data_IF_854120046579
#
_entry.id   IF_854120046579
#
_cell.length_a   1.000
_cell.length_b   1.000
_cell.length_c   1.000
_cell.angle_alpha   90.00
_cell.angle_beta   90.00
_cell.angle_gamma   90.00
#
_symmetry.space_group_name_H-M   'P 1'
#
loop_
_entity.id
_entity.type
_entity.pdbx_description
1 polymer ?
#
# COMPACT_ATOMS: atom_id res chain seq x y z
N UNK A 1 -10.06 5.65 33.53
CA UNK A 1 -9.14 6.02 32.97
C UNK A 1 -9.23 5.58 31.69
N UNK A 2 -9.35 6.49 30.52
CA UNK A 2 -9.64 6.59 29.45
C UNK A 2 -8.34 6.59 28.71
N UNK A 3 -7.94 5.28 27.87
CA UNK A 3 -6.81 4.88 26.99
C UNK A 3 -6.45 6.14 26.35
N UNK A 4 -4.75 6.82 26.46
CA UNK A 4 -4.34 8.13 25.25
C UNK A 4 -3.99 6.92 23.93
N UNK A 5 -5.18 7.47 23.00
CA UNK A 5 -4.58 7.31 21.83
C UNK A 5 -3.34 7.98 21.75
N UNK A 6 -2.32 7.15 20.94
CA UNK A 6 -1.18 7.20 20.65
C UNK A 6 -1.06 8.24 19.95
N UNK A 7 0.00 9.40 20.12
CA UNK A 7 0.00 10.36 18.90
C UNK A 7 -0.23 9.90 17.40
N UNK A 8 0.32 8.49 17.00
CA UNK A 8 0.50 7.71 16.04
C UNK A 8 -1.17 7.43 15.39
N UNK A 9 -1.96 7.14 16.65
CA UNK A 9 -3.38 7.15 15.98
C UNK A 9 -4.29 8.71 15.92
N UNK A 10 -3.72 9.46 16.66
CA UNK A 10 -4.19 10.91 16.17
C UNK A 10 -3.55 11.69 15.18
N UNK A 11 -2.91 11.18 14.45
CA UNK A 11 -2.09 11.65 13.40
C UNK A 11 -2.98 10.94 11.92
N UNK A 12 -3.12 9.54 12.37
CA UNK A 12 -4.14 8.68 11.38
C UNK A 12 -5.74 9.07 10.90
N UNK A 13 -5.75 9.75 12.44
CA UNK A 13 -7.47 10.63 12.35
C UNK A 13 -7.49 12.10 12.01
N UNK A 14 -6.33 12.62 11.59
CA UNK A 14 -5.93 14.22 11.46
C UNK A 14 -5.73 14.13 9.36
N UNK A 15 -5.36 12.76 8.96
CA UNK A 15 -5.12 13.19 7.68
C UNK A 15 -5.92 12.72 6.63
N UNK A 16 -6.15 13.12 5.43
CA UNK A 16 -6.88 13.18 4.45
C UNK A 16 -6.60 12.03 3.57
N UNK A 17 -5.87 10.95 3.72
CA UNK A 17 -6.04 9.54 3.64
C UNK A 17 -6.63 8.94 4.26
N UNK A 18 -7.94 8.54 3.42
CA UNK A 18 -8.79 7.21 4.26
C UNK A 18 -7.99 6.12 4.90
N UNK A 19 -8.31 5.80 6.00
CA UNK A 19 -7.54 5.42 7.35
C UNK A 19 -8.02 4.02 7.06
N UNK A 20 -7.43 3.08 7.60
CA UNK A 20 -8.40 1.45 7.29
C UNK A 20 -9.92 1.61 7.99
N UNK A 21 -9.71 2.07 8.75
CA UNK A 21 -11.07 2.42 9.24
C UNK A 21 -12.27 3.62 8.61
N UNK A 22 -12.00 4.41 8.04
CA UNK A 22 -12.56 4.89 7.31
C UNK A 22 -12.99 4.03 6.01
N UNK A 23 -12.44 3.62 5.45
CA UNK A 23 -11.88 2.20 4.49
C UNK A 23 -12.84 1.18 4.83
N UNK A 24 -12.90 0.86 5.61
CA UNK A 24 -13.55 -0.12 6.64
C UNK A 24 -14.97 0.41 6.83
N UNK A 25 -15.45 1.60 7.03
CA UNK A 25 -16.85 2.21 7.43
C UNK A 25 -17.28 2.80 6.58
N UNK A 26 -16.20 3.31 4.81
CA UNK A 26 -17.03 3.31 4.08
C UNK A 26 -17.27 1.96 3.21
N UNK A 27 -16.76 0.92 3.58
CA UNK A 27 -17.26 -0.69 2.93
C UNK A 27 -18.84 -1.03 3.84
N UNK A 28 -18.50 -0.73 4.80
CA UNK A 28 -19.89 -1.30 5.79
C UNK A 28 -21.13 -0.24 5.86
N UNK A 29 -20.46 1.20 5.81
CA UNK A 29 -21.79 2.05 5.62
C UNK A 29 -22.73 2.04 4.61
N UNK A 30 -22.56 1.68 3.27
CA UNK A 30 -23.82 1.42 2.61
C UNK A 30 -24.25 0.00 2.41
N UNK A 31 -24.47 -0.40 3.30
CA UNK A 31 -25.10 -1.27 3.64
C UNK A 31 -25.49 -2.95 2.54
N UNK A 32 -24.47 -2.63 1.74
CA UNK A 32 -23.96 -3.34 0.20
C UNK A 32 -23.93 -4.59 0.71
N UNK A 33 -23.90 -5.94 0.43
CA UNK A 33 -23.67 -7.31 0.11
C UNK A 33 -22.25 -6.61 -0.39
N UNK A 34 -21.06 -7.49 -0.17
CA UNK A 34 -19.53 -7.39 -0.94
C UNK A 34 -20.42 -7.18 -2.33
N UNK A 35 -19.76 -6.34 -2.71
CA UNK A 35 -20.28 -6.33 -4.09
C UNK A 35 -18.97 -6.49 -5.08
N UNK A 36 -19.53 -7.40 -5.79
CA UNK A 36 -18.85 -7.92 -6.35
C UNK A 36 -18.07 -7.27 -7.76
N UNK A 37 -17.92 -5.78 -8.00
CA UNK A 37 -17.64 -4.90 -8.09
C UNK A 37 -15.58 -4.61 -8.34
N UNK A 38 -15.12 -4.47 -8.93
CA UNK A 38 -13.92 -4.05 -9.08
C UNK A 38 -13.21 -3.28 -8.48
N UNK A 39 -12.38 -3.43 -7.21
CA UNK A 39 -11.67 -2.49 -6.54
C UNK A 39 -10.72 -2.03 -6.30
N UNK A 40 -10.51 -0.32 -6.86
CA UNK A 40 -9.49 0.35 -6.80
C UNK A 40 -8.95 1.22 -5.83
N UNK A 41 -8.04 1.11 -4.81
CA UNK A 41 -7.92 2.54 -4.38
C UNK A 41 -6.69 3.80 -4.59
N UNK A 42 -6.71 4.94 -4.89
CA UNK A 42 -5.92 6.09 -5.10
C UNK A 42 -5.11 6.03 -4.29
N UNK A 43 -4.18 5.56 -3.92
CA UNK A 43 -3.28 6.11 -2.79
C UNK A 43 -2.09 7.10 -2.89
N UNK A 44 -2.41 8.28 -4.29
CA UNK A 44 -1.84 9.32 -4.16
C UNK A 44 0.08 9.12 -5.35
N UNK A 45 0.12 8.15 -5.22
CA UNK A 45 1.57 7.52 -5.73
C UNK A 45 1.23 6.30 -6.78
N UNK A 46 -0.21 6.35 -7.34
CA UNK A 46 -1.03 5.51 -8.17
C UNK A 46 -2.09 4.72 -7.38
N UNK A 47 -2.68 3.57 -8.19
CA UNK A 47 -3.80 2.98 -7.87
C UNK A 47 -3.22 1.39 -7.15
N UNK A 48 -4.12 1.21 -5.90
CA UNK A 48 -3.69 -0.48 -5.51
C UNK A 48 -5.25 -1.37 -5.88
N UNK A 49 -4.86 -2.22 -6.98
CA UNK A 49 -5.82 -2.98 -7.22
C UNK A 49 -6.11 -3.94 -6.31
N UNK A 50 -7.31 -4.23 -6.02
CA UNK A 50 -7.54 -5.44 -4.75
C UNK A 50 -7.71 -6.38 -6.03
N UNK A 51 -6.97 -7.19 -6.60
CA UNK A 51 -7.00 -8.45 -7.45
C UNK A 51 -8.09 -9.62 -7.76
N UNK A 52 -8.59 -10.23 -6.34
CA UNK A 52 -9.04 -11.09 -5.97
C UNK A 52 -10.98 -10.20 -6.53
N UNK A 53 -11.26 -9.12 -6.45
CA UNK A 53 -12.18 -8.46 -6.86
C UNK A 53 -12.52 -8.18 -8.38
N UNK A 54 -11.83 -8.44 -9.26
CA UNK A 54 -11.69 -8.61 -10.54
C UNK A 54 -12.12 -10.27 -11.17
N UNK A 55 -13.58 -10.18 -11.43
CA UNK A 55 -13.89 -11.40 -12.35
C UNK A 55 -12.54 -12.17 -13.05
N UNK A 56 -12.23 -11.80 -13.74
CA UNK A 56 -11.48 -11.90 -15.18
C UNK A 56 -9.94 -11.20 -14.78
N UNK A 57 -8.91 -12.29 -15.60
CA UNK A 57 -7.37 -12.14 -15.26
C UNK A 57 -7.38 -10.61 -16.58
N UNK A 58 -8.28 -10.51 -17.55
CA UNK A 58 -8.21 -9.86 -18.33
C UNK A 58 -8.55 -8.36 -17.85
N UNK A 59 -9.63 -8.47 -17.23
CA UNK A 59 -9.70 -6.91 -16.61
C UNK A 59 -8.84 -6.70 -16.01
N UNK A 60 -8.40 -7.26 -14.97
CA UNK A 60 -7.39 -6.66 -13.89
C UNK A 60 -6.11 -6.51 -14.82
N UNK A 61 -5.91 -7.08 -16.01
CA UNK A 61 -4.66 -6.56 -16.71
C UNK A 61 -5.16 -5.41 -17.78
N UNK A 62 -6.38 -4.84 -18.13
CA UNK A 62 -6.84 -4.37 -18.91
C UNK A 62 -6.85 -2.82 -17.72
N UNK A 63 -7.02 -2.53 -16.43
CA UNK A 63 -6.87 -2.00 -15.54
C UNK A 63 -5.71 -1.52 -15.05
N UNK A 64 -4.98 -2.59 -15.09
CA UNK A 64 -3.35 -2.34 -14.81
C UNK A 64 -2.21 -1.50 -15.87
N UNK A 65 -3.10 -1.85 -16.74
CA UNK A 65 -2.50 -0.95 -18.02
C UNK A 65 -3.09 0.34 -18.53
N UNK A 66 -3.60 0.97 -17.64
CA UNK A 66 -4.30 2.52 -17.18
C UNK A 66 -3.93 3.13 -16.33
N UNK A 67 -2.20 2.28 -15.63
CA UNK A 67 -1.41 3.71 -15.49
C UNK A 67 -0.99 5.34 -15.75
N UNK A 68 -0.93 5.61 -14.97
CA UNK A 68 -0.37 7.27 -15.75
C UNK A 68 1.14 7.51 -15.74
N UNK A 69 1.14 8.17 -16.46
CA UNK A 69 2.73 8.98 -16.68
C UNK A 69 3.11 9.28 -15.25
N UNK A 70 3.83 9.01 -14.69
CA UNK A 70 4.62 9.44 -13.36
C UNK A 70 3.84 8.27 -12.24
N UNK A 71 2.78 8.04 -12.32
CA UNK A 71 2.08 6.70 -11.59
C UNK A 71 2.39 5.79 -11.05
N UNK A 72 2.02 4.60 -10.00
CA UNK A 72 2.42 3.48 -10.03
C UNK A 72 1.18 2.25 -9.68
N UNK A 73 0.88 1.88 -10.70
CA UNK A 73 -0.63 0.64 -10.39
C UNK A 73 0.07 -0.70 -9.65
N UNK A 74 -0.52 -0.88 -8.43
CA UNK A 74 0.10 -2.03 -8.19
C UNK A 74 -1.37 -2.94 -8.00
N UNK A 75 -0.84 -4.16 -8.18
CA UNK A 75 -2.08 -5.32 -7.72
C UNK A 75 -1.78 -6.35 -6.74
N UNK A 76 -2.53 -6.60 -5.96
CA UNK A 76 -2.66 -7.43 -4.67
C UNK A 76 -3.58 -7.84 -4.64
N UNK A 77 -3.23 -9.59 -3.95
CA UNK A 77 -4.19 -10.68 -3.61
C UNK A 77 -4.60 -11.04 -4.88
N UNK A 78 -3.34 -11.19 -6.20
CA UNK A 78 -3.62 -11.86 -7.15
C UNK A 78 -3.77 -13.87 -7.11
N UNK A 79 -5.23 -14.01 -7.24
CA UNK A 79 -5.08 -15.33 -7.29
C UNK A 79 -4.30 -16.28 -8.71
N UNK A 80 -4.29 -15.93 -9.27
CA UNK A 80 -3.43 -16.42 -10.76
C UNK A 80 -2.82 -15.12 -11.69
N UNK A 81 -1.50 -14.88 -10.71
CA UNK A 81 -1.13 -13.59 -11.56
C UNK A 81 -0.35 -13.74 -12.92
N UNK A 82 -0.14 -15.48 -12.94
CA UNK A 82 0.37 -15.73 -14.61
C UNK A 82 -0.61 -15.62 -15.44
N UNK A 83 -2.03 -15.86 -15.32
CA UNK A 83 -2.88 -15.65 -15.87
C UNK A 83 -3.00 -14.09 -16.38
N UNK A 84 -2.78 -13.19 -15.22
CA UNK A 84 -3.21 -11.96 -15.72
C UNK A 84 -1.77 -11.41 -16.51
N UNK A 85 -0.66 -11.72 -16.22
CA UNK A 85 0.86 -11.91 -16.88
C UNK A 85 0.47 -11.55 -18.76
N UNK A 86 0.13 -12.91 -18.69
CA UNK A 86 -0.22 -13.83 -20.11
C UNK A 86 -0.87 -12.64 -21.19
N UNK A 87 -1.94 -11.56 -20.39
CA UNK A 87 -2.67 -10.96 -21.40
C UNK A 87 -1.73 -9.88 -21.31
N UNK A 88 -0.96 -9.33 -20.71
CA UNK A 88 0.14 -7.63 -21.27
C UNK A 88 1.82 -8.73 -20.54
N UNK A 89 2.33 -9.60 -21.39
CA UNK A 89 3.50 -10.07 -21.05
C UNK A 89 4.57 -9.07 -20.89
N UNK A 90 4.70 -8.08 -21.78
CA UNK A 90 5.70 -6.82 -22.16
C UNK A 90 5.23 -5.73 -21.07
N UNK A 91 4.24 -5.51 -20.39
CA UNK A 91 3.94 -4.24 -19.48
C UNK A 91 3.98 -4.51 -18.41
N UNK A 92 3.20 -6.14 -18.54
CA UNK A 92 3.07 -6.07 -17.15
C UNK A 92 4.19 -6.68 -16.27
N UNK A 93 4.65 -6.65 -15.05
CA UNK A 93 5.65 -7.39 -14.14
C UNK A 93 4.77 -8.40 -12.92
N UNK A 94 5.69 -9.68 -12.13
CA UNK A 94 5.16 -9.81 -11.42
C UNK A 94 6.20 -9.82 -10.12
N UNK A 95 6.32 -9.13 -9.23
CA UNK A 95 6.89 -8.72 -8.10
C UNK A 95 6.80 -9.48 -6.84
N UNK A 96 6.95 -10.84 -7.03
CA UNK A 96 6.08 -11.90 -5.79
C UNK A 96 6.15 -11.73 -4.02
N UNK A 97 5.07 -11.18 -3.34
CA UNK A 97 5.23 -10.79 -2.33
C UNK A 97 4.41 -11.52 -1.08
N UNK A 98 4.78 -12.05 0.31
CA UNK A 98 4.19 -12.21 0.86
C UNK A 98 3.50 -11.74 2.00
N UNK A 99 2.29 -11.65 1.85
CA UNK A 99 1.29 -10.56 2.97
C UNK A 99 1.74 -11.81 4.65
N UNK A 100 2.49 -11.17 5.76
CA UNK A 100 2.79 -11.44 6.71
C UNK A 100 1.44 -10.63 7.53
N UNK A 101 0.77 -11.74 8.57
CA UNK A 101 0.34 -10.70 9.75
C UNK A 101 0.51 -11.34 11.02
N UNK A 102 0.92 -10.72 11.57
CA UNK A 102 1.47 -11.04 13.35
C UNK A 102 0.60 -10.42 14.33
N UNK A 103 -0.39 -11.25 14.95
CA UNK A 103 -1.36 -11.33 16.02
C UNK A 103 -0.37 -9.87 17.50
N UNK A 104 -1.06 -9.20 17.49
CA UNK A 104 -0.51 -8.17 18.89
C UNK A 104 -0.48 -9.23 19.81
N UNK A 105 -0.89 -10.22 20.42
CA UNK A 105 -1.43 -11.59 21.62
C UNK A 105 -0.12 -12.62 21.48
N UNK A 106 0.68 -12.66 19.69
CA UNK A 106 1.74 -12.99 19.97
C UNK A 106 3.12 -12.28 19.52
N UNK A 107 2.91 -11.01 19.28
CA UNK A 107 3.91 -10.37 19.47
C UNK A 107 5.31 -11.00 20.77
N UNK A 108 6.43 -11.26 20.11
CA UNK A 108 7.35 -11.34 21.19
C UNK A 108 8.40 -9.99 20.59
N UNK A 109 8.73 -9.34 21.79
CA UNK A 109 9.96 -8.40 21.14
C UNK A 109 11.31 -8.78 20.95
N UNK A 110 12.08 -8.86 20.10
CA UNK A 110 13.14 -9.21 20.22
C UNK A 110 14.50 -8.61 21.23
N UNK A 111 14.90 -9.94 21.69
CA UNK A 111 16.12 -10.12 22.78
C UNK A 111 17.41 -9.41 22.25
N UNK A 112 17.77 -9.52 21.29
CA UNK A 112 18.65 -9.22 20.48
C UNK A 112 18.67 -7.77 20.04
N UNK A 113 19.98 -6.62 20.66
CA UNK A 113 20.25 -5.73 20.20
C UNK A 113 20.95 -5.63 19.08
N UNK A 114 21.01 -4.93 18.09
CA UNK A 114 21.54 -4.70 17.10
C UNK A 114 22.33 -3.54 16.64
N UNK A 115 23.55 -3.84 16.75
CA UNK A 115 24.67 -2.71 17.05
C UNK A 115 24.82 -2.14 15.51
N UNK A 116 24.53 -2.21 14.35
CA UNK A 116 25.19 -1.83 12.76
C UNK A 116 24.36 -0.75 12.13
N UNK A 117 23.32 -0.40 13.16
CA UNK A 117 22.45 0.78 12.33
C UNK A 117 21.33 1.60 13.68
N UNK A 118 20.99 2.30 13.02
CA UNK A 118 20.23 3.17 13.68
C UNK A 118 18.89 3.48 13.46
N UNK A 119 17.70 3.25 13.79
CA UNK A 119 16.60 3.78 13.40
C UNK A 119 15.85 5.01 13.81
N UNK A 120 15.68 5.71 12.77
CA UNK A 120 15.25 7.52 13.04
C UNK A 120 14.19 7.84 12.40
N UNK A 121 13.56 8.54 12.69
CA UNK A 121 12.52 9.47 11.46
C UNK A 121 12.99 10.14 10.79
N UNK A 122 13.12 10.21 9.75
CA UNK A 122 13.72 11.12 8.22
C UNK A 122 12.62 12.80 9.01
N UNK A 123 13.27 13.89 9.21
CA UNK A 123 12.72 15.52 9.65
C UNK A 123 13.44 16.63 8.47
N UNK A 124 14.76 15.97 8.14
CA UNK A 124 14.97 17.00 7.30
C UNK A 124 14.65 17.00 5.30
N UNK A 125 14.82 17.87 4.48
CA UNK A 125 14.91 17.48 3.39
C UNK A 125 16.19 16.71 2.84
N UNK A 126 17.06 16.87 3.28
CA UNK A 126 18.13 15.92 2.67
C UNK A 126 17.83 15.03 3.18
N UNK A 127 16.94 14.51 4.21
CA UNK A 127 16.59 12.81 4.53
C UNK A 127 15.56 12.41 3.61
N UNK A 128 15.01 13.27 2.87
CA UNK A 128 13.51 13.07 1.92
C UNK A 128 14.30 12.71 0.69
N UNK A 129 15.28 13.75 0.16
CA UNK A 129 16.81 13.44 -0.87
C UNK A 129 17.04 12.34 -1.02
N UNK A 130 17.82 12.00 0.22
CA UNK A 130 18.41 10.45 0.14
C UNK A 130 17.46 9.12 0.07
N UNK A 131 15.91 9.20 0.86
CA UNK A 131 15.34 8.29 0.66
C UNK A 131 14.74 7.95 -1.02
N UNK A 132 14.63 9.49 -1.69
CA UNK A 132 13.92 9.91 -2.55
C UNK A 132 15.01 9.38 -3.43
N UNK A 133 16.55 9.52 -3.91
CA UNK A 133 17.47 8.88 -4.16
C UNK A 133 17.72 6.92 -4.39
N UNK A 134 17.63 6.94 -2.52
CA UNK A 134 17.58 5.48 -3.07
C UNK A 134 16.35 4.90 -3.71
N UNK A 135 15.17 5.22 -3.53
CA UNK A 135 13.72 4.62 -4.27
C UNK A 135 14.04 4.72 -5.96
N UNK A 136 14.62 6.07 -6.45
CA UNK A 136 15.00 5.90 -8.09
C UNK A 136 15.65 4.53 -8.22
N UNK A 137 16.91 4.27 -7.55
CA UNK A 137 18.10 3.42 -7.89
C UNK A 137 17.53 1.91 -7.89
N UNK A 138 16.19 1.87 -7.30
CA UNK A 138 15.86 0.59 -6.90
C UNK A 138 14.10 0.55 -8.05
N UNK A 139 14.49 1.59 -9.07
CA UNK A 139 13.01 1.74 -9.95
C UNK A 139 11.86 1.86 -9.03
N UNK A 140 11.98 2.28 -7.63
CA UNK A 140 10.25 2.93 -7.14
C UNK A 140 10.58 4.00 -7.52
N UNK A 141 9.13 4.43 -7.24
CA UNK A 141 9.05 6.05 -7.63
C UNK A 141 9.14 6.74 -6.10
N UNK A 142 9.45 7.90 -6.11
CA UNK A 142 9.79 9.00 -5.33
C UNK A 142 8.43 9.34 -4.74
N UNK A 143 9.13 9.07 -3.19
CA UNK A 143 7.60 9.64 -1.83
C UNK A 143 7.40 11.10 -1.70
N UNK A 144 6.07 11.47 -2.46
CA UNK A 144 6.13 12.90 -2.11
C UNK A 144 5.65 13.03 -1.04
N UNK A 145 6.41 13.81 -0.06
CA UNK A 145 6.08 14.47 1.17
C UNK A 145 4.49 15.11 1.67
N UNK A 146 3.57 15.32 0.57
CA UNK A 146 2.60 15.70 0.70
C UNK A 146 1.77 13.96 1.12
N UNK A 147 2.29 13.22 0.90
CA UNK A 147 1.14 11.54 1.03
C UNK A 147 2.12 10.95 2.67
N UNK A 148 3.24 11.97 2.68
CA UNK A 148 3.91 10.71 4.08
C UNK A 148 2.98 11.12 5.20
N UNK A 149 2.10 12.64 5.32
CA UNK A 149 1.69 13.24 6.32
C UNK A 149 0.19 12.50 6.83
N UNK A 150 0.95 11.00 7.21
CA UNK A 150 0.22 9.87 7.44
C UNK A 150 0.46 9.82 9.35
#
# INVERSE_FOLDING_TARGET
>A
MKPHASAYGQRLLRGQVPSYERLQARLAGDGNEPSDEPRALHCGWGRLLIGHTYPEPGLLASALLEERAGERDIALYVAAPQQVLAQAPQQLFLDPSDTLRLWFSDYRPAQRVFRGFRIRRAQSDEDWQAINTLYLTRGMLPVNLSLIHI
#
